data_IF_174300383311
#
_entry.id   IF_174300383311
#
_cell.length_a   1.000
_cell.length_b   1.000
_cell.length_c   1.000
_cell.angle_alpha   90.00
_cell.angle_beta   90.00
_cell.angle_gamma   90.00
#
_symmetry.space_group_name_H-M   'P 1'
#
loop_
_entity.id
_entity.type
_entity.pdbx_description
1 polymer ?
#
# COMPACT_ATOMS: atom_id res chain seq x y z
N UNK A 1 20.83 9.78 15.48
CA UNK A 1 20.54 9.55 14.76
C UNK A 1 20.04 7.98 13.98
N UNK A 2 18.96 7.81 13.54
CA UNK A 2 18.06 6.78 13.50
C UNK A 2 18.08 6.21 11.72
N UNK A 3 19.10 5.51 11.58
CA UNK A 3 18.83 4.95 10.35
C UNK A 3 17.79 4.13 9.80
N UNK A 4 17.01 4.91 9.12
CA UNK A 4 15.88 4.07 8.32
C UNK A 4 16.44 2.99 7.77
N UNK A 5 16.19 1.88 8.56
CA UNK A 5 16.49 0.17 7.55
C UNK A 5 15.34 0.50 6.35
N UNK A 6 16.41 1.18 4.93
CA UNK A 6 16.17 0.80 3.78
C UNK A 6 15.43 -0.71 3.49
N UNK A 7 13.97 -1.04 3.70
CA UNK A 7 12.92 -1.76 2.71
C UNK A 7 13.79 -1.66 1.56
N UNK A 8 13.98 -2.71 0.82
CA UNK A 8 14.80 -3.02 -0.32
C UNK A 8 13.46 -3.06 -1.80
N UNK A 9 12.14 -2.67 -1.16
CA UNK A 9 11.11 -2.21 -2.35
C UNK A 9 11.22 -1.18 -2.50
N UNK A 10 10.53 -1.15 -3.96
CA UNK A 10 10.20 0.22 -4.68
C UNK A 10 8.97 0.91 -4.08
N UNK A 11 9.28 2.29 -3.37
CA UNK A 11 8.60 2.96 -2.56
C UNK A 11 7.20 3.04 -3.48
N UNK A 12 6.06 2.97 -2.90
CA UNK A 12 4.50 3.61 -3.42
C UNK A 12 4.36 4.63 -1.92
N UNK A 13 3.53 5.53 -2.63
CA UNK A 13 2.93 6.60 -1.18
C UNK A 13 2.10 6.47 -1.23
N UNK A 14 1.06 7.21 -0.03
CA UNK A 14 0.18 7.82 0.31
C UNK A 14 -0.50 8.66 -0.39
N UNK A 15 -0.79 8.97 -1.26
CA UNK A 15 -1.53 10.00 -2.41
C UNK A 15 -2.97 10.78 -1.76
N UNK A 16 -4.16 11.32 -2.30
CA UNK A 16 -5.21 12.38 -1.51
C UNK A 16 -5.89 11.10 -1.27
N UNK A 17 -6.39 10.85 0.13
CA UNK A 17 -7.70 10.42 0.52
C UNK A 17 -7.27 8.65 0.45
N UNK A 18 -6.24 8.51 1.29
CA UNK A 18 -5.74 6.99 1.71
C UNK A 18 -5.21 6.55 -0.10
N UNK A 19 -5.39 7.26 -1.08
CA UNK A 19 -4.92 6.34 -2.46
C UNK A 19 -3.46 5.82 -2.26
N UNK A 20 -3.47 4.69 -2.99
CA UNK A 20 -1.64 4.35 -3.25
C UNK A 20 -1.35 4.44 -4.46
N UNK A 21 -0.34 5.58 -4.73
CA UNK A 21 0.11 5.37 -5.90
C UNK A 21 1.58 5.14 -6.04
N UNK A 22 1.59 4.03 -7.18
CA UNK A 22 2.61 3.28 -7.62
C UNK A 22 3.28 4.33 -8.80
N UNK A 23 4.97 4.63 -8.62
CA UNK A 23 5.67 5.42 -9.08
C UNK A 23 5.68 4.96 -10.48
N UNK A 24 5.30 6.40 -11.07
CA UNK A 24 5.23 5.66 -12.99
C UNK A 24 6.49 6.01 -13.41
N UNK A 25 7.91 5.97 -13.07
CA UNK A 25 9.18 6.47 -13.87
C UNK A 25 9.70 5.18 -13.43
N UNK A 26 9.22 4.27 -13.09
CA UNK A 26 10.36 2.86 -12.66
C UNK A 26 9.01 1.96 -13.11
N UNK A 27 9.92 0.38 -13.44
CA UNK A 27 9.20 -0.68 -14.12
C UNK A 27 8.20 -1.27 -12.78
N UNK A 28 7.18 -1.64 -13.21
CA UNK A 28 5.98 -2.48 -12.18
C UNK A 28 6.46 -3.43 -11.97
N UNK A 29 6.63 -3.22 -10.67
CA UNK A 29 7.17 -4.62 -9.36
C UNK A 29 6.25 -5.35 -8.91
N UNK A 30 6.07 -6.49 -8.31
CA UNK A 30 5.03 -7.66 -7.42
C UNK A 30 4.90 -6.77 -6.17
N UNK A 31 6.24 -6.09 -5.58
CA UNK A 31 6.17 -5.62 -4.08
C UNK A 31 6.42 -3.95 -4.01
N UNK A 32 5.59 -3.70 -3.38
CA UNK A 32 5.80 -2.02 -2.92
C UNK A 32 6.00 -1.72 -1.73
N UNK A 33 6.61 -0.85 -0.89
CA UNK A 33 6.95 -0.50 0.52
C UNK A 33 6.27 0.97 0.66
N UNK A 34 5.19 1.38 1.58
CA UNK A 34 4.60 2.30 1.64
C UNK A 34 5.17 2.70 2.98
N UNK A 35 5.54 3.80 3.64
CA UNK A 35 5.68 4.37 4.97
C UNK A 35 4.58 4.31 6.17
N UNK A 36 4.35 4.17 6.74
CA UNK A 36 3.14 4.01 7.57
C UNK A 36 3.55 5.27 9.03
N UNK A 37 4.75 5.71 8.90
CA UNK A 37 5.44 6.19 10.12
C UNK A 37 4.23 7.26 10.56
N UNK A 38 3.56 7.35 11.55
CA UNK A 38 2.44 8.25 12.53
C UNK A 38 0.99 8.03 11.65
N UNK A 39 0.96 7.26 10.95
CA UNK A 39 -0.32 6.90 10.66
C UNK A 39 -1.33 6.19 11.81
N UNK A 40 -0.51 5.17 11.77
CA UNK A 40 -1.39 4.50 13.03
C UNK A 40 -1.21 4.50 14.55
N UNK A 41 -1.98 4.59 15.62
CA UNK A 41 -1.23 4.39 16.47
C UNK A 41 -1.54 2.99 17.42
N UNK A 42 -1.01 1.90 17.08
CA UNK A 42 -0.91 0.59 17.09
C UNK A 42 -0.57 -0.11 16.16
N UNK A 43 0.03 -1.58 15.95
CA UNK A 43 0.24 -2.43 15.11
C UNK A 43 -1.18 -3.19 15.28
N UNK A 44 -2.15 -3.17 15.87
CA UNK A 44 -3.36 -4.04 15.90
C UNK A 44 -4.57 -2.77 15.01
N UNK A 45 -4.44 -1.61 14.72
CA UNK A 45 -5.21 -0.90 14.51
C UNK A 45 -4.78 -0.60 12.55
N UNK A 46 -2.86 -0.77 12.58
CA UNK A 46 -2.61 -1.19 11.05
C UNK A 46 -3.13 -2.64 9.97
N UNK A 47 -2.88 -3.57 10.64
CA UNK A 47 -3.14 -4.66 10.68
C UNK A 47 -5.08 -4.90 10.42
N UNK A 48 -5.77 -4.12 11.12
CA UNK A 48 -7.10 -4.73 10.90
C UNK A 48 -7.28 -3.79 9.76
N UNK A 49 -6.88 -1.98 9.56
CA UNK A 49 -7.03 -1.16 8.49
C UNK A 49 -6.70 -2.36 6.97
N UNK A 50 -5.18 -2.40 6.91
CA UNK A 50 -4.74 -3.45 5.68
C UNK A 50 -5.56 -4.92 5.44
N UNK A 51 -5.66 -5.11 6.31
CA UNK A 51 -6.79 -6.95 6.42
C UNK A 51 -8.05 -6.14 6.00
N UNK A 52 -8.55 -5.73 5.91
CA UNK A 52 -9.79 -4.85 5.34
C UNK A 52 -9.99 -4.66 3.65
N UNK A 53 -8.66 -4.22 3.45
CA UNK A 53 -8.26 -3.65 1.56
C UNK A 53 -7.33 -5.48 0.79
N UNK A 54 -7.26 -5.99 2.20
CA UNK A 54 -6.58 -7.31 1.45
C UNK A 54 -7.87 -8.01 0.46
N UNK A 55 -7.45 -8.83 -0.44
CA UNK A 55 -8.02 -8.81 -1.60
C UNK A 55 -7.29 -9.78 -2.65
N UNK A 56 -8.42 -10.67 -3.55
CA UNK A 56 -7.62 -11.75 -4.28
C UNK A 56 -6.37 -11.28 -5.45
N UNK A 57 -6.59 -10.03 -5.32
CA UNK A 57 -5.02 -9.18 -6.86
C UNK A 57 -4.18 -8.28 -5.61
N UNK A 58 -4.22 -7.83 -4.31
CA UNK A 58 -3.90 -6.64 -3.46
C UNK A 58 -3.26 -7.92 -1.86
N UNK A 59 -2.12 -7.96 -1.46
CA UNK A 59 -1.72 -8.16 -0.40
C UNK A 59 -1.50 -7.54 0.71
N UNK A 60 -1.36 -7.45 1.47
CA UNK A 60 -0.69 -6.30 2.47
C UNK A 60 -0.21 -7.39 3.44
N UNK A 61 1.68 -6.76 4.03
CA UNK A 61 2.06 -6.71 5.04
C UNK A 61 2.47 -5.98 5.85
N UNK A 62 2.20 -5.98 7.19
CA UNK A 62 2.45 -4.49 8.20
C UNK A 62 3.71 -5.28 8.60
N UNK A 63 4.58 -4.01 8.61
CA UNK A 63 5.77 -4.18 9.40
C UNK A 63 6.21 -3.02 10.41
N UNK A 64 5.23 -3.07 11.37
CA UNK A 64 4.60 -2.17 12.41
C UNK A 64 6.07 -1.17 12.97
N UNK A 65 6.80 -2.37 13.55
CA UNK A 65 8.20 -2.12 14.12
C UNK A 65 9.25 -1.28 13.56
N UNK A 66 8.72 -1.24 11.98
CA UNK A 66 9.94 -0.98 10.76
C UNK A 66 8.90 0.76 10.50
N UNK A 67 7.86 0.33 10.61
CA UNK A 67 7.02 2.13 10.01
C UNK A 67 6.74 2.00 8.35
N UNK A 68 6.31 0.50 8.36
CA UNK A 68 5.82 0.40 6.56
C UNK A 68 4.99 -0.91 6.40
N UNK A 69 4.58 -0.85 5.85
CA UNK A 69 3.41 -1.99 4.72
C UNK A 69 3.78 -2.19 3.28
N UNK A 70 4.41 -3.59 3.37
CA UNK A 70 4.14 -3.63 1.70
C UNK A 70 2.78 -4.00 1.46
N UNK A 71 2.83 -3.95 0.12
CA UNK A 71 1.65 -3.82 -1.08
C UNK A 71 2.35 -4.99 -1.93
N UNK A 72 1.41 -6.17 -2.10
CA UNK A 72 1.99 -7.00 -2.98
C UNK A 72 0.86 -7.66 -3.90
N UNK A 73 1.35 -7.31 -4.91
CA UNK A 73 0.42 -7.00 -6.22
C UNK A 73 0.48 -8.30 -6.84
N UNK A 74 -0.96 -9.28 -7.13
CA UNK A 74 -0.41 -10.21 -7.48
C UNK A 74 -2.04 -9.95 -8.96
N UNK A 75 -1.22 -10.16 -10.40
CA UNK A 75 -2.23 -10.07 -11.34
C UNK A 75 -2.55 -11.78 -12.22
N UNK A 76 -3.82 -12.06 -12.02
CA UNK A 76 -4.19 -13.15 -12.71
C UNK A 76 -4.60 -12.99 -14.40
N UNK A 77 -4.58 -11.86 -14.69
CA UNK A 77 -4.56 -11.53 -15.73
C UNK A 77 -3.84 -11.64 -16.91
N UNK A 78 -4.44 -11.93 -17.90
CA UNK A 78 -3.76 -12.23 -19.35
C UNK A 78 -4.19 -11.41 -20.56
N UNK A 79 -3.84 -10.33 -20.93
CA UNK A 79 -2.51 -9.86 -20.50
C UNK A 79 -2.08 -9.06 -19.30
N UNK A 80 -1.30 -9.12 -18.15
CA UNK A 80 -1.06 -8.59 -16.94
C UNK A 80 -1.09 -7.06 -16.76
N UNK A 81 -1.62 -6.09 -15.94
CA UNK A 81 -2.34 -5.21 -15.63
C UNK A 81 -0.81 -4.11 -15.88
N UNK A 82 -1.20 -2.84 -16.47
CA UNK A 82 -0.09 -2.11 -16.48
C UNK A 82 -0.07 -1.04 -14.92
N UNK A 83 0.65 -0.27 -14.79
CA UNK A 83 0.90 0.64 -13.52
C UNK A 83 -0.28 1.14 -13.35
N UNK A 84 -0.49 2.18 -14.96
CA UNK A 84 -2.07 3.03 -14.94
C UNK A 84 -3.25 2.03 -14.78
N UNK A 85 -3.53 0.85 -15.08
CA UNK A 85 -4.80 0.21 -14.65
C UNK A 85 -4.66 -0.28 -12.56
N UNK A 86 -3.34 -0.45 -12.32
CA UNK A 86 -3.02 -0.34 -10.50
C UNK A 86 -3.09 0.60 -10.22
N UNK A 87 -2.66 1.85 -10.52
CA UNK A 87 -2.80 2.88 -9.72
C UNK A 87 -4.98 3.59 -10.20
N UNK A 88 -5.32 3.29 -11.40
CA UNK A 88 -6.69 3.38 -11.58
C UNK A 88 -7.72 2.47 -10.42
N UNK A 89 -6.69 1.39 -10.06
CA UNK A 89 -7.83 0.19 -8.98
C UNK A 89 -7.55 0.89 -7.57
N UNK A 90 -6.32 1.58 -7.21
CA UNK A 90 -5.79 2.04 -6.32
C UNK A 90 -6.76 3.14 -5.71
N UNK A 91 -7.28 4.33 -7.22
CA UNK A 91 -8.21 5.78 -7.30
C UNK A 91 -9.06 4.61 -6.87
N UNK A 92 -9.54 3.82 -7.11
CA UNK A 92 -11.17 3.44 -7.29
C UNK A 92 -11.48 3.38 -5.87
N UNK A 93 -10.66 2.80 -4.84
CA UNK A 93 -10.82 2.33 -3.67
C UNK A 93 -9.98 3.56 -3.06
N UNK A 94 -9.61 4.07 -2.92
CA UNK A 94 -9.35 5.58 -1.85
C UNK A 94 -10.31 6.25 -1.50
N UNK A 95 -11.58 6.79 -1.78
CA UNK A 95 -12.75 7.08 -1.22
C UNK A 95 -13.12 5.88 0.07
N UNK A 96 -13.35 5.12 -0.37
CA UNK A 96 -13.18 4.31 0.81
C UNK A 96 -12.35 3.67 1.88
N UNK A 97 -11.09 3.56 1.31
CA UNK A 97 -10.04 3.42 2.37
C UNK A 97 -9.40 4.52 3.32
N UNK A 98 -9.76 6.44 2.75
CA UNK A 98 -9.86 7.33 3.44
C UNK A 98 -11.28 6.85 4.90
N UNK A 99 -12.37 6.39 4.24
CA UNK A 99 -13.85 6.86 5.20
C UNK A 99 -12.98 5.65 6.07
N UNK A 100 -12.55 4.63 6.24
CA UNK A 100 -12.27 3.78 7.03
C UNK A 100 -11.26 4.11 7.93
N UNK A 101 -10.28 4.64 7.46
CA UNK A 101 -8.82 5.47 8.17
C UNK A 101 -9.52 6.64 8.93
N UNK A 102 -10.07 7.29 8.81
CA UNK A 102 -10.92 8.48 9.45
C UNK A 102 -12.02 7.82 10.70
N UNK A 103 -12.25 6.12 10.43
CA UNK A 103 -12.70 5.80 11.19
C UNK A 103 -12.36 4.90 12.78
N UNK A 104 -11.02 4.77 12.47
CA UNK A 104 -9.95 3.88 13.38
C UNK A 104 -9.79 4.48 14.46
#
# INVERSE_FOLDING_TARGET
MATAATADGVKAEFGDNMQIVLPADQPLQAVYTIDISGLFSNEGAANQFFGMFTENVVHYVVHFDENYVEVHLHSYADPAWTMTQWNDYFAARSVKMKAVYESL
#
